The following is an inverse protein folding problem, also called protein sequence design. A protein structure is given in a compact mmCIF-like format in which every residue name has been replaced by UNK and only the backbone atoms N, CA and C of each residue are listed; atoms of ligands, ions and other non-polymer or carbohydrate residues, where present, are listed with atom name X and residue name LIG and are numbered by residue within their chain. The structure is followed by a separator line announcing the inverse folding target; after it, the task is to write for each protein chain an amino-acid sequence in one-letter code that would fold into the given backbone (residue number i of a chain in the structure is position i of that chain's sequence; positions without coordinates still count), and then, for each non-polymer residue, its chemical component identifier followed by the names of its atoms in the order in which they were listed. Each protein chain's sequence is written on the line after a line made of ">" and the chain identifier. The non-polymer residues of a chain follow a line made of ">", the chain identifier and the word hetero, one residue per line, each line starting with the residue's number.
data_IF_273673254476
#
_entry.id   IF_273673254476
#
_cell.length_a   1.000
_cell.length_b   1.000
_cell.length_c   1.000
_cell.angle_alpha   90.00
_cell.angle_beta   90.00
_cell.angle_gamma   90.00
#
_symmetry.space_group_name_H-M   'P 1'
#
loop_
_entity.id
_entity.type
_entity.pdbx_description
1 polymer ?
#
# COMPACT_ATOMS: atom_id res chain seq x y z
N UNK A 1 -10.63 21.97 -6.92
CA UNK A 1 -9.36 21.16 -6.91
C UNK A 1 -8.24 21.54 -7.65
N UNK A 2 -7.05 22.08 -7.31
CA UNK A 2 -6.30 22.59 -8.28
C UNK A 2 -5.63 21.17 -8.69
N UNK A 3 -5.42 21.26 -9.98
CA UNK A 3 -4.72 19.80 -10.81
C UNK A 3 -3.35 20.41 -11.38
N UNK A 4 -2.21 19.86 -11.08
CA UNK A 4 -1.03 19.59 -11.69
C UNK A 4 -0.98 18.42 -12.77
N UNK A 5 -0.44 18.19 -13.93
CA UNK A 5 -0.50 17.41 -15.29
C UNK A 5 0.83 17.54 -16.18
N UNK A 6 0.97 15.89 -16.31
CA UNK A 6 2.13 15.74 -17.23
C UNK A 6 3.50 16.38 -16.85
N UNK A 7 3.28 17.05 -15.17
CA UNK A 7 5.21 17.23 -14.68
C UNK A 7 5.87 15.87 -14.92
N UNK A 8 7.22 16.60 -14.85
CA UNK A 8 8.14 15.48 -14.92
C UNK A 8 9.52 16.10 -13.63
N UNK A 9 9.21 15.73 -12.58
CA UNK A 9 9.83 15.64 -10.68
C UNK A 9 10.98 14.41 -10.67
N UNK A 10 10.48 13.72 -11.33
CA UNK A 10 11.74 12.85 -11.53
C UNK A 10 13.32 13.16 -11.00
N UNK A 11 13.96 14.23 -11.17
CA UNK A 11 15.58 14.28 -11.15
C UNK A 11 14.89 16.01 -10.20
N UNK A 12 14.01 16.64 -9.69
CA UNK A 12 13.88 17.58 -9.04
C UNK A 12 13.59 17.55 -7.41
N UNK A 13 12.93 18.58 -6.93
CA UNK A 13 11.84 18.78 -5.84
C UNK A 13 10.58 19.58 -6.46
N UNK A 14 9.79 19.30 -5.36
CA UNK A 14 8.44 19.57 -5.26
C UNK A 14 9.21 21.23 -5.20
N UNK A 15 8.41 22.64 -5.46
CA UNK A 15 8.66 23.75 -4.58
C UNK A 15 7.96 24.17 -3.35
N UNK A 16 6.83 23.38 -2.73
CA UNK A 16 6.03 23.55 -1.78
C UNK A 16 6.51 22.27 -0.97
N UNK A 17 6.43 22.88 0.44
CA UNK A 17 6.51 21.45 1.89
C UNK A 17 5.22 20.93 2.10
N UNK A 18 4.11 21.77 1.80
CA UNK A 18 2.38 21.36 1.74
C UNK A 18 1.71 21.14 0.26
N UNK A 19 0.88 20.42 -0.04
CA UNK A 19 0.07 20.26 -0.86
C UNK A 19 -1.44 20.21 -0.05
N UNK A 20 -2.65 20.63 -0.30
CA UNK A 20 -3.72 20.30 0.24
C UNK A 20 -4.60 20.69 -1.06
N UNK A 21 -5.44 18.74 -1.16
CA UNK A 21 -6.48 19.05 -2.06
C UNK A 21 -6.64 19.32 -3.77
N UNK A 22 -4.95 18.60 -3.81
CA UNK A 22 -4.15 19.16 -5.33
C UNK A 22 -4.80 17.06 -6.03
N UNK A 23 -4.79 17.39 -7.21
CA UNK A 23 -4.87 16.14 -7.89
C UNK A 23 -3.40 16.45 -8.95
N UNK A 24 -2.40 15.42 -9.14
CA UNK A 24 -1.76 15.30 -9.80
C UNK A 24 -1.96 14.17 -10.71
N UNK A 25 -1.90 14.63 -12.10
CA UNK A 25 -2.55 13.66 -13.41
C UNK A 25 -1.26 13.41 -13.95
N UNK A 26 -0.81 12.06 -14.34
CA UNK A 26 -0.05 11.55 -15.90
C UNK A 26 1.13 12.48 -15.68
N UNK A 27 1.64 12.77 -14.06
CA UNK A 27 2.77 13.11 -13.26
C UNK A 27 4.26 11.54 -13.42
N UNK A 28 5.35 12.12 -13.49
CA UNK A 28 6.34 11.50 -13.34
C UNK A 28 7.10 11.79 -12.15
N UNK A 29 7.71 11.41 -10.55
CA UNK A 29 7.98 11.27 -9.62
C UNK A 29 8.66 10.24 -9.55
N UNK A 30 9.17 9.39 -10.50
CA UNK A 30 9.84 8.24 -10.01
C UNK A 30 11.53 8.58 -10.00
N UNK A 31 11.97 7.99 -8.38
CA UNK A 31 12.75 8.41 -7.85
C UNK A 31 13.25 9.49 -7.47
N UNK A 32 12.34 10.74 -7.54
CA UNK A 32 11.70 11.89 -6.43
C UNK A 32 12.51 11.66 -5.02
N UNK A 33 12.40 12.71 -4.82
CA UNK A 33 12.67 12.84 -3.21
C UNK A 33 11.77 14.05 -3.02
N UNK A 34 10.46 13.51 -2.09
CA UNK A 34 9.48 13.88 -1.75
C UNK A 34 9.32 14.04 0.09
N UNK A 35 10.51 13.90 0.95
CA UNK A 35 10.86 13.79 1.85
C UNK A 35 10.25 15.36 2.61
N UNK A 36 10.43 14.76 3.88
CA UNK A 36 9.11 16.09 4.91
C UNK A 36 8.04 16.87 4.03
N UNK A 37 7.54 16.42 2.81
CA UNK A 37 6.18 17.03 2.21
C UNK A 37 5.05 16.66 2.80
N UNK A 38 4.03 17.06 2.94
CA UNK A 38 2.74 16.99 2.93
C UNK A 38 1.50 17.39 2.26
N UNK A 39 1.32 15.90 2.11
CA UNK A 39 -0.17 15.61 1.19
C UNK A 39 -1.50 15.17 1.87
N UNK A 40 -2.31 16.00 1.69
CA UNK A 40 -3.50 16.57 2.64
C UNK A 40 -4.75 16.55 1.32
N UNK A 41 -5.35 15.27 1.40
CA UNK A 41 -6.77 15.29 0.51
C UNK A 41 -6.27 14.96 -0.91
N UNK A 42 -4.90 14.92 -1.06
CA UNK A 42 -4.40 15.20 -2.54
C UNK A 42 -4.76 13.22 -3.60
N UNK A 43 -4.80 13.38 -4.88
CA UNK A 43 -5.04 12.33 -5.67
C UNK A 43 -3.75 12.49 -6.14
N UNK A 44 -3.17 11.21 -6.34
CA UNK A 44 -2.14 11.07 -7.69
C UNK A 44 -2.90 10.27 -8.94
N UNK A 45 -3.12 10.09 -9.84
CA UNK A 45 -3.96 9.70 -11.08
C UNK A 45 -2.71 9.61 -12.15
N UNK A 46 -2.88 8.28 -12.24
CA UNK A 46 -2.02 7.88 -13.71
C UNK A 46 -0.49 8.15 -13.45
N UNK A 47 0.31 8.15 -12.51
CA UNK A 47 1.76 8.65 -11.77
C UNK A 47 2.61 7.58 -12.15
N UNK A 48 3.87 7.56 -12.42
CA UNK A 48 4.94 7.34 -12.14
C UNK A 48 5.41 7.39 -10.64
N UNK A 49 5.34 6.73 -9.53
CA UNK A 49 6.05 6.86 -8.09
C UNK A 49 7.42 5.94 -7.76
N UNK A 50 7.71 5.17 -8.70
CA UNK A 50 8.64 4.00 -8.58
C UNK A 50 10.30 4.91 -7.84
N UNK A 51 10.47 3.81 -6.42
CA UNK A 51 11.67 4.27 -6.02
C UNK A 51 11.93 5.38 -5.73
N UNK A 52 10.87 6.03 -5.36
CA UNK A 52 10.37 8.00 -4.49
C UNK A 52 10.96 7.42 -3.44
N UNK A 53 11.45 8.62 -2.93
CA UNK A 53 12.13 8.72 -1.22
C UNK A 53 11.00 9.59 -0.61
N UNK A 54 10.56 8.51 0.25
CA UNK A 54 9.60 9.64 1.52
C UNK A 54 9.59 9.50 2.81
N UNK A 55 10.93 10.21 3.22
CA UNK A 55 11.40 10.13 4.00
C UNK A 55 10.68 11.05 4.95
N UNK A 56 10.05 10.89 6.33
CA UNK A 56 9.15 11.54 7.04
C UNK A 56 7.77 12.58 6.07
N UNK A 57 7.81 12.19 5.06
CA UNK A 57 6.39 12.42 4.13
C UNK A 57 5.31 12.18 4.76
N UNK A 58 4.45 13.31 5.21
CA UNK A 58 2.73 13.40 5.46
C UNK A 58 1.69 12.48 4.12
N UNK A 59 0.94 11.69 4.76
CA UNK A 59 -0.17 11.04 3.72
C UNK A 59 -1.25 11.32 4.77
N UNK A 60 -2.05 12.33 4.34
CA UNK A 60 -3.58 12.66 4.62
C UNK A 60 -4.25 12.56 3.67
N UNK A 61 -5.25 10.78 3.87
CA UNK A 61 -6.11 10.53 3.13
C UNK A 61 -6.05 11.01 1.72
N UNK A 62 -4.59 10.14 1.30
CA UNK A 62 -4.11 9.98 -0.12
C UNK A 62 -4.80 9.45 -0.78
N UNK A 63 -4.94 9.62 -1.75
CA UNK A 63 -5.40 8.71 -3.20
C UNK A 63 -4.27 8.19 -4.01
N UNK A 64 -4.06 6.89 -4.60
CA UNK A 64 -3.52 6.42 -5.81
C UNK A 64 -4.37 6.03 -6.91
N UNK A 65 -4.51 6.09 -7.89
CA UNK A 65 -5.57 5.63 -9.03
C UNK A 65 -4.46 5.36 -10.17
N UNK A 66 -4.60 4.73 -10.42
CA UNK A 66 -3.68 3.28 -11.49
C UNK A 66 -2.20 4.28 -11.72
N UNK A 67 -1.79 4.29 -10.25
CA UNK A 67 -0.24 4.65 -9.85
C UNK A 67 0.86 3.48 -10.23
N UNK A 68 1.92 4.09 -10.03
CA UNK A 68 2.64 2.73 -10.21
C UNK A 68 4.04 3.31 -8.96
N UNK A 69 4.22 2.46 -8.16
CA UNK A 69 4.80 3.07 -6.56
C UNK A 69 5.58 1.75 -6.43
N UNK A 70 5.96 1.09 -7.31
CA UNK A 70 7.19 -0.17 -7.36
C UNK A 70 8.40 0.10 -6.36
N UNK A 71 8.57 -0.40 -5.08
CA UNK A 71 9.67 -0.62 -4.14
C UNK A 71 9.76 0.90 -3.65
N UNK A 72 8.55 1.48 -3.26
CA UNK A 72 8.17 2.87 -2.65
C UNK A 72 8.45 2.19 -0.74
N UNK A 73 9.13 2.94 -0.25
CA UNK A 73 9.41 2.65 1.58
C UNK A 73 8.68 3.39 2.42
N UNK A 74 7.30 3.14 2.50
CA UNK A 74 6.33 4.15 3.14
C UNK A 74 6.43 3.80 4.56
N UNK A 75 7.65 2.69 4.98
CA UNK A 75 8.06 2.50 6.54
C UNK A 75 8.71 3.88 7.23
N UNK A 76 8.76 4.82 6.28
CA UNK A 76 9.68 6.00 6.17
C UNK A 76 8.66 7.20 6.44
N UNK A 77 7.37 6.88 6.07
CA UNK A 77 6.45 7.91 6.00
C UNK A 77 5.81 8.43 7.30
N UNK A 78 5.60 9.40 7.81
CA UNK A 78 5.16 10.42 9.14
C UNK A 78 3.69 9.17 9.65
N UNK A 79 3.68 8.88 10.67
CA UNK A 79 2.90 7.77 11.14
C UNK A 79 1.24 8.99 11.55
N UNK A 80 1.19 10.37 11.47
CA UNK A 80 0.05 11.20 12.47
C UNK A 80 -0.34 11.07 11.20
N UNK A 81 -2.05 10.96 11.22
CA UNK A 81 -3.10 10.84 10.48
C UNK A 81 -2.70 9.85 8.89
N UNK A 82 -1.37 9.12 8.81
CA UNK A 82 -1.06 8.44 8.16
C UNK A 82 -2.63 7.47 7.25
N UNK A 83 -2.98 7.96 6.15
CA UNK A 83 -4.00 7.14 5.56
C UNK A 83 -4.07 7.31 3.85
N UNK A 84 -4.78 6.14 3.77
CA UNK A 84 -4.24 5.33 2.23
C UNK A 84 -5.31 4.94 1.35
N UNK A 85 -5.40 4.93 0.11
CA UNK A 85 -6.12 4.29 -0.69
C UNK A 85 -5.76 4.25 -2.32
N UNK A 86 -5.78 2.65 -2.72
CA UNK A 86 -5.19 2.06 -3.76
C UNK A 86 -6.38 1.27 -4.52
N UNK A 87 -6.57 1.81 -6.01
CA UNK A 87 -7.04 1.46 -7.17
C UNK A 87 -6.00 1.47 -8.53
N UNK A 88 -6.26 0.04 -9.11
CA UNK A 88 -5.47 -0.45 -10.04
C UNK A 88 -4.31 -0.01 -9.49
N UNK A 89 -3.28 -0.17 -8.63
CA UNK A 89 -1.83 0.00 -8.64
C UNK A 89 -1.24 -0.99 -8.72
N UNK A 90 0.09 -0.53 -8.89
CA UNK A 90 1.46 -1.56 -8.71
C UNK A 90 2.11 -1.05 -8.03
N UNK A 91 2.07 -1.95 -6.58
CA UNK A 91 2.50 -1.69 -4.94
C UNK A 91 4.47 -2.68 -4.94
N UNK A 92 4.58 -3.40 -6.28
CA UNK A 92 5.30 -4.42 -5.95
C UNK A 92 6.65 -3.78 -5.33
N UNK A 93 6.95 -4.85 -4.25
CA UNK A 93 7.92 -4.45 -3.36
C UNK A 93 8.70 -3.13 -2.55
N UNK A 94 6.69 -2.72 -2.17
CA UNK A 94 6.75 -1.80 -1.46
C UNK A 94 6.83 -2.48 -0.11
N UNK A 95 7.36 -1.34 0.95
CA UNK A 95 6.90 -1.55 2.40
C UNK A 95 6.45 -0.82 3.40
N UNK A 96 5.39 -1.76 4.36
CA UNK A 96 4.20 -0.88 5.02
C UNK A 96 5.06 -1.34 6.46
N UNK A 97 6.11 -1.80 6.66
CA UNK A 97 7.10 -2.44 7.83
C UNK A 97 6.70 -1.12 9.01
N UNK A 98 5.80 -2.09 10.43
CA UNK A 98 5.21 -1.17 11.14
C UNK A 98 4.47 -0.18 11.11
N UNK A 99 4.11 -0.12 10.11
CA UNK A 99 2.91 1.16 9.96
C UNK A 99 1.13 1.00 10.29
N UNK A 100 0.46 1.72 10.98
CA UNK A 100 -0.54 1.53 11.08
C UNK A 100 -1.09 2.36 10.05
N UNK A 101 -2.29 1.70 9.15
CA UNK A 101 -2.72 1.87 8.25
C UNK A 101 -4.16 1.14 8.02
N UNK A 102 -4.65 1.23 8.88
CA UNK A 102 -6.11 0.63 9.07
C UNK A 102 -7.36 1.45 8.13
N UNK A 103 -8.30 0.41 8.17
CA UNK A 103 -9.34 0.94 6.91
C UNK A 103 -8.71 1.11 5.46
N UNK A 104 -7.65 0.92 5.19
CA UNK A 104 -6.79 0.71 4.23
C UNK A 104 -7.38 0.04 2.85
N UNK A 105 -7.51 0.61 2.11
CA UNK A 105 -8.54 -0.47 0.44
C UNK A 105 -7.67 0.00 -0.41
N UNK A 106 -7.38 -1.79 -0.58
CA UNK A 106 -6.42 -1.76 -1.69
C UNK A 106 -7.51 -2.88 -2.81
N UNK A 107 -7.30 -1.98 -4.27
CA UNK A 107 -8.69 -2.72 -5.23
C UNK A 107 -7.96 -2.85 -6.90
N UNK A 108 -7.76 -3.82 -6.83
CA UNK A 108 -7.30 -4.22 -8.48
C UNK A 108 -5.62 -3.86 -8.23
N UNK A 109 -5.23 -4.51 -7.15
CA UNK A 109 -3.76 -3.45 -7.26
C UNK A 109 -2.56 -5.58 -7.40
N UNK A 110 -1.97 -5.24 -7.89
CA UNK A 110 -0.46 -5.57 -7.66
C UNK A 110 0.54 -5.73 -6.58
N UNK A 111 0.36 -6.78 -5.85
CA UNK A 111 0.81 -6.20 -4.30
C UNK A 111 1.98 -7.69 -3.70
N UNK A 112 2.99 -7.58 -4.56
CA UNK A 112 3.74 -8.61 -5.04
C UNK A 112 4.94 -8.09 -3.89
N UNK A 113 5.48 -9.09 -3.36
CA UNK A 113 6.57 -9.37 -2.58
C UNK A 113 6.71 -7.74 -1.41
N UNK A 114 5.69 -7.55 -1.62
CA UNK A 114 5.15 -6.50 -0.47
C UNK A 114 5.64 -6.48 1.11
N UNK A 115 6.38 -5.85 1.43
CA UNK A 115 6.27 -6.26 3.31
C UNK A 115 5.42 -5.12 4.45
N UNK A 116 4.55 -6.49 4.90
CA UNK A 116 3.61 -5.92 5.87
C UNK A 116 4.14 -6.22 7.00
N UNK A 117 5.27 -6.79 7.47
CA UNK A 117 5.79 -6.85 8.65
C UNK A 117 5.39 -6.25 10.19
N UNK A 118 4.72 -6.52 10.88
CA UNK A 118 4.18 -5.61 12.04
C UNK A 118 3.60 -4.74 11.91
N UNK A 119 2.80 -4.57 10.75
CA UNK A 119 1.44 -3.68 10.76
C UNK A 119 0.14 -3.77 10.79
N UNK A 120 -0.32 -2.97 11.38
CA UNK A 120 -1.37 -2.69 11.75
C UNK A 120 -3.13 -2.42 10.50
N UNK A 121 -3.19 -3.49 9.88
CA UNK A 121 -3.93 -3.34 8.70
C UNK A 121 -5.63 -3.57 8.72
N UNK A 122 -5.66 -3.35 10.36
CA UNK A 122 -7.29 -4.00 11.06
C UNK A 122 -8.50 -3.17 10.22
N UNK A 123 -9.00 -3.56 10.07
CA UNK A 123 -10.38 -3.45 8.85
C UNK A 123 -10.14 -2.78 7.52
N UNK A 124 -8.68 -3.30 7.31
CA UNK A 124 -8.27 -3.44 5.55
C UNK A 124 -9.04 -4.14 5.07
N UNK A 125 -9.01 -3.68 3.37
CA UNK A 125 -9.63 -4.52 2.36
C UNK A 125 -8.91 -4.56 0.97
N UNK A 126 -8.57 -6.24 0.97
CA UNK A 126 -7.63 -6.01 -0.43
C UNK A 126 -9.11 -7.11 -1.64
N UNK A 127 -8.95 -6.31 -2.54
CA UNK A 127 -10.15 -6.00 -3.63
C UNK A 127 -9.39 -6.85 -4.79
N UNK A 128 -9.44 -7.93 -5.52
CA UNK A 128 -8.93 -8.44 -6.79
C UNK A 128 -7.59 -8.09 -6.63
N UNK A 129 -6.62 -7.72 -5.31
CA UNK A 129 -5.06 -7.49 -5.51
C UNK A 129 -4.62 -9.10 -5.40
N UNK A 130 -3.55 -9.47 -6.27
CA UNK A 130 -2.60 -9.80 -6.34
C UNK A 130 -1.18 -9.77 -4.79
N UNK A 131 -0.72 -10.80 -4.25
CA UNK A 131 -0.65 -10.63 -3.06
C UNK A 131 0.55 -11.95 -3.30
N UNK A 132 0.84 -12.24 -4.43
CA UNK A 132 2.52 -13.57 -4.48
C UNK A 132 3.35 -12.91 -3.80
N UNK A 133 4.16 -13.51 -2.70
CA UNK A 133 4.82 -13.28 -1.87
C UNK A 133 5.08 -12.24 -1.25
N UNK A 134 3.83 -11.56 -0.96
CA UNK A 134 3.87 -10.53 0.03
C UNK A 134 3.64 -11.25 1.68
N UNK A 135 4.61 -10.44 2.61
CA UNK A 135 4.87 -11.08 4.06
C UNK A 135 4.42 -10.25 4.96
N UNK A 136 3.85 -11.16 5.72
CA UNK A 136 2.67 -10.73 7.39
C UNK A 136 3.16 -11.24 8.48
N UNK A 137 4.29 -10.69 8.96
CA UNK A 137 4.76 -11.17 10.20
C UNK A 137 4.39 -10.26 11.57
N UNK A 138 3.99 -11.10 12.46
CA UNK A 138 3.24 -10.39 13.15
C UNK A 138 2.91 -9.22 13.29
N UNK A 139 1.92 -9.04 12.19
CA UNK A 139 0.71 -8.08 11.99
C UNK A 139 -0.44 -7.93 12.52
N UNK A 140 -1.25 -7.47 12.49
CA UNK A 140 -2.95 -7.04 12.87
C UNK A 140 -3.48 -6.89 11.71
N UNK A 141 -3.90 -8.34 11.30
CA UNK A 141 -5.04 -8.38 10.69
C UNK A 141 -6.43 -8.57 10.71
N UNK A 142 -6.89 -8.20 12.22
CA UNK A 142 -8.31 -8.16 12.52
C UNK A 142 -9.47 -7.57 11.84
N UNK A 143 -10.01 -8.06 11.43
CA UNK A 143 -11.21 -7.91 10.12
C UNK A 143 -10.65 -7.69 8.98
N UNK A 144 -9.62 -7.97 8.83
CA UNK A 144 -8.93 -7.54 7.45
C UNK A 144 -9.72 -8.31 6.25
N UNK A 145 -10.38 -8.24 5.32
CA UNK A 145 -11.38 -8.77 4.16
C UNK A 145 -10.32 -8.93 2.73
N UNK A 146 -10.27 -10.41 3.03
CA UNK A 146 -8.70 -11.36 1.65
C UNK A 146 -9.94 -12.15 0.98
N UNK A 147 -11.16 -12.22 0.75
CA UNK A 147 -12.20 -12.87 0.49
C UNK A 147 -12.16 -12.91 -1.17
N UNK A 148 -11.57 -11.64 -1.76
CA UNK A 148 -11.18 -11.59 -3.16
C UNK A 148 -9.78 -11.25 -3.32
N UNK A 149 -9.31 -11.53 -2.91
CA UNK A 149 -7.14 -11.19 -2.92
C UNK A 149 -6.94 -13.04 -3.44
N UNK A 150 -5.88 -12.95 -3.54
CA UNK A 150 -5.03 -14.02 -4.23
C UNK A 150 -3.89 -13.89 -4.33
N UNK A 151 -3.30 -15.65 -4.27
CA UNK A 151 -1.89 -15.74 -4.38
C UNK A 151 -1.21 -15.52 -2.41
N UNK A 152 -1.72 -15.11 -1.90
CA UNK A 152 -1.42 -14.70 -0.09
C UNK A 152 -0.76 -16.05 0.34
N UNK A 153 0.28 -16.31 1.06
CA UNK A 153 0.54 -16.59 2.46
C UNK A 153 0.41 -16.07 3.94
N UNK A 154 -0.28 -16.93 4.55
CA UNK A 154 -0.81 -15.51 5.92
C UNK A 154 -0.74 -17.18 6.87
N UNK A 155 0.91 -16.82 7.65
CA UNK A 155 0.31 -17.43 9.19
C UNK A 155 -0.30 -16.90 10.09
N UNK A 156 -1.30 -18.33 10.26
CA UNK A 156 -2.16 -18.07 11.59
C UNK A 156 -1.61 -18.29 13.27
N UNK A 157 -0.69 -18.60 13.28
CA UNK A 157 -0.30 -18.56 14.50
C UNK A 157 0.84 -17.19 15.08
N UNK A 158 1.14 -16.52 14.13
CA UNK A 158 2.51 -15.23 14.13
C UNK A 158 1.34 -13.69 14.06
N UNK A 159 0.03 -14.02 13.29
CA UNK A 159 -0.36 -12.84 13.14
C UNK A 159 -1.84 -12.54 13.86
N UNK A 160 -2.25 -11.17 14.27
CA UNK A 160 -3.33 -11.39 15.39
C UNK A 160 -4.94 -11.28 14.05
N UNK A 161 -5.58 -12.51 13.65
CA UNK A 161 -6.29 -12.62 12.50
C UNK A 161 -8.08 -12.40 13.64
N UNK A 162 -7.82 -12.06 14.22
CA UNK A 162 -9.68 -12.13 15.33
C UNK A 162 -10.70 -11.39 13.83
N UNK A 163 -11.71 -12.05 13.16
CA UNK A 163 -12.75 -11.81 12.41
C UNK A 163 -11.92 -11.45 11.13
N UNK A 164 -10.77 -12.11 10.77
CA UNK A 164 -10.29 -11.78 9.20
C UNK A 164 -11.09 -12.51 8.16
N UNK A 165 -11.75 -12.60 7.25
CA UNK A 165 -12.26 -13.11 6.24
C UNK A 165 -11.72 -13.41 5.09
N UNK A 166 -11.71 -15.02 4.93
CA UNK A 166 -11.12 -15.64 3.81
C UNK A 166 -12.65 -16.14 2.73
N UNK A 167 -12.02 -16.07 1.50
CA UNK A 167 -12.89 -17.18 0.56
C UNK A 167 -12.62 -18.97 1.08
N UNK A 168 -13.05 -19.66 0.70
CA UNK A 168 -12.61 -21.02 0.44
C UNK A 168 -11.88 -21.59 -0.44
N UNK A 169 -11.80 -20.86 -1.46
CA UNK A 169 -11.35 -21.15 -2.49
C UNK A 169 -9.42 -20.82 -1.95
N UNK A 170 -9.39 -19.94 -0.92
CA UNK A 170 -7.81 -19.36 -0.56
C UNK A 170 -7.11 -19.98 0.59
N UNK A 171 -7.86 -20.74 0.84
CA UNK A 171 -7.34 -21.56 2.45
C UNK A 171 -6.08 -21.97 2.10
N UNK A 172 -6.07 -22.67 0.88
CA UNK A 172 -4.64 -23.44 0.55
C UNK A 172 -3.23 -22.09 1.45
N UNK A 173 -3.66 -21.05 1.17
CA UNK A 173 -2.88 -19.74 1.41
C UNK A 173 -2.42 -19.56 2.79
N UNK A 174 -3.39 -20.14 3.69
CA UNK A 174 -3.14 -20.46 5.00
C UNK A 174 -2.95 -21.62 6.00
N UNK A 175 -2.33 -22.45 5.06
CA UNK A 175 -1.80 -23.93 5.37
C UNK A 175 -0.74 -24.02 4.63
N UNK A 176 0.41 -22.91 3.99
CA UNK A 176 1.41 -23.02 2.99
C UNK A 176 3.05 -23.94 4.39
N UNK A 177 2.51 -23.15 5.42
CA UNK A 177 3.78 -23.62 6.30
C UNK A 177 3.34 -25.61 6.60
N UNK A 178 2.53 -26.11 6.05
CA UNK A 178 2.24 -27.46 6.70
C UNK A 178 2.81 -28.47 5.27
N UNK A 179 3.38 -29.43 5.77
CA UNK A 179 3.74 -30.32 4.38
C UNK A 179 2.53 -31.20 4.42
N UNK A 180 1.30 -30.52 3.79
CA UNK A 180 0.22 -31.62 3.38
C UNK A 180 -0.19 -30.96 1.82
N UNK A 181 -0.98 -32.09 1.41
CA UNK A 181 -0.94 -32.26 -0.12
C UNK A 181 -2.72 -31.89 0.16
N UNK A 182 -3.06 -30.66 -1.05
CA UNK A 182 -4.44 -30.33 -0.84
C UNK A 182 -4.96 -30.70 -2.15
N UNK A 183 -6.09 -31.47 -2.29
CA UNK A 183 -6.84 -31.64 -3.65
C UNK A 183 -7.76 -30.87 -4.09
#
# INVERSE_FOLDING_TARGET
>A
METIQGKDFSNGKLSNMEYDSVLFADCNFSKADLSSISFIDCTFKTCDMSLVKVNNTAFNNAQFINCKLLGIDFSRCKDFLLSFSFDTCILDFASFYQKKIKKTIFKNCSIKEVDFNESDLTESRFVECDLTLAVFQQSILEKVDFRKAYNYGIDLEVNKLKNARFASSGLSGLLLKYPIIID
#
